data_IF_479660001728
#
_entry.id   IF_479660001728
#
_cell.length_a   1.000
_cell.length_b   1.000
_cell.length_c   1.000
_cell.angle_alpha   90.00
_cell.angle_beta   90.00
_cell.angle_gamma   90.00
#
_symmetry.space_group_name_H-M   'P 1'
#
loop_
_entity.id
_entity.type
_entity.pdbx_description
1 polymer ?
#
# COMPACT_ATOMS: atom_id res chain seq x y z
N UNK A 1 -3.46 -53.58 -28.59
CA UNK A 1 -3.73 -52.67 -29.78
C UNK A 1 -4.82 -51.10 -28.99
N UNK A 2 -5.49 -51.30 -28.17
CA UNK A 2 -6.70 -50.42 -27.39
C UNK A 2 -5.45 -49.39 -26.70
N UNK A 3 -4.24 -50.26 -26.53
CA UNK A 3 -3.71 -49.11 -25.25
C UNK A 3 -2.69 -47.44 -25.62
N UNK A 4 -2.29 -48.37 -26.81
CA UNK A 4 -1.52 -46.87 -27.59
C UNK A 4 -2.02 -46.01 -28.59
N UNK A 5 -3.33 -46.77 -29.19
CA UNK A 5 -4.74 -45.34 -29.16
C UNK A 5 -4.58 -44.30 -28.36
N UNK A 6 -4.80 -45.07 -26.81
CA UNK A 6 -5.21 -44.37 -25.31
C UNK A 6 -3.98 -43.00 -25.57
N UNK A 7 -2.68 -43.75 -25.26
CA UNK A 7 -1.45 -43.09 -25.12
C UNK A 7 -1.24 -41.86 -26.09
N UNK A 8 -1.77 -41.84 -27.12
CA UNK A 8 -2.11 -40.75 -28.61
C UNK A 8 -2.91 -39.81 -28.23
N UNK A 9 -4.06 -40.15 -27.86
CA UNK A 9 -4.76 -39.38 -27.46
C UNK A 9 -4.28 -38.41 -26.40
N UNK A 10 -3.80 -38.82 -24.86
CA UNK A 10 -3.43 -38.08 -23.93
C UNK A 10 -2.37 -37.39 -24.17
N UNK A 11 -1.94 -37.84 -24.86
CA UNK A 11 -0.57 -36.44 -25.31
C UNK A 11 -0.82 -35.99 -26.08
N UNK A 12 -1.92 -36.12 -27.13
CA UNK A 12 -2.35 -35.04 -27.75
C UNK A 12 -3.53 -33.92 -27.58
N UNK A 13 -3.79 -33.78 -26.33
CA UNK A 13 -4.38 -33.43 -25.25
C UNK A 13 -3.67 -32.55 -24.48
N UNK A 14 -2.45 -33.00 -23.95
CA UNK A 14 -1.29 -32.73 -23.34
C UNK A 14 -0.98 -31.13 -24.20
N UNK A 15 -0.43 -31.58 -25.41
CA UNK A 15 -0.22 -30.62 -26.70
C UNK A 15 -0.71 -29.60 -26.42
N UNK A 16 -2.35 -29.75 -26.98
CA UNK A 16 -3.14 -28.68 -26.81
C UNK A 16 -3.25 -28.06 -25.56
N UNK A 17 -3.25 -28.62 -24.29
CA UNK A 17 -3.13 -27.42 -22.73
C UNK A 17 -1.93 -26.91 -22.81
N UNK A 18 -1.09 -27.20 -23.39
CA UNK A 18 0.21 -26.63 -23.37
C UNK A 18 0.26 -25.46 -24.32
N UNK A 19 -0.12 -25.63 -25.66
CA UNK A 19 -0.33 -24.65 -26.35
C UNK A 19 -1.46 -23.43 -25.97
N UNK A 20 -2.55 -24.07 -25.36
CA UNK A 20 -3.31 -23.23 -24.97
C UNK A 20 -2.82 -22.32 -23.51
N UNK A 21 -2.35 -22.67 -22.80
CA UNK A 21 -1.65 -22.28 -21.80
C UNK A 21 -0.40 -21.00 -22.30
N UNK A 22 0.50 -21.67 -23.29
CA UNK A 22 1.43 -20.30 -24.16
C UNK A 22 0.65 -19.67 -24.35
N UNK A 23 -0.60 -19.68 -25.37
CA UNK A 23 -1.48 -18.57 -26.17
C UNK A 23 -1.78 -17.41 -24.76
N UNK A 24 -2.27 -18.36 -24.04
CA UNK A 24 -2.87 -17.13 -22.71
C UNK A 24 -1.61 -16.69 -22.55
N UNK A 25 -0.55 -17.13 -22.15
CA UNK A 25 0.26 -16.18 -21.34
C UNK A 25 0.93 -15.38 -22.72
N UNK A 26 0.79 -15.53 -23.30
CA UNK A 26 1.43 -14.58 -24.65
C UNK A 26 0.19 -13.27 -24.82
N UNK A 27 -0.94 -13.51 -24.64
CA UNK A 27 -2.18 -12.57 -24.79
C UNK A 27 -1.62 -11.91 -23.37
N UNK A 28 -1.58 -12.18 -22.34
CA UNK A 28 -1.03 -11.44 -20.89
C UNK A 28 0.09 -10.81 -21.22
N UNK A 29 0.79 -11.08 -21.81
CA UNK A 29 2.15 -10.83 -22.05
C UNK A 29 1.83 -9.44 -23.18
N UNK A 30 1.35 -9.60 -23.99
CA UNK A 30 0.61 -8.62 -24.87
C UNK A 30 -0.41 -7.59 -24.08
N UNK A 31 -1.12 -8.25 -23.49
CA UNK A 31 -2.08 -6.95 -22.85
C UNK A 31 -1.12 -5.88 -21.64
N UNK A 32 0.34 -6.12 -21.97
CA UNK A 32 1.30 -5.61 -21.16
C UNK A 32 1.66 -4.37 -22.73
N UNK A 33 1.07 -4.32 -23.13
CA UNK A 33 0.97 -3.34 -24.71
C UNK A 33 2.03 -1.87 -23.34
N UNK A 34 3.38 -1.46 -23.82
CA UNK A 34 3.37 -0.42 -23.49
C UNK A 34 2.36 0.99 -22.65
N UNK A 35 2.12 0.84 -22.21
CA UNK A 35 1.11 1.66 -21.33
C UNK A 35 1.84 2.63 -21.43
N UNK A 36 2.05 3.85 -22.28
CA UNK A 36 2.72 4.76 -21.85
C UNK A 36 2.28 5.94 -20.55
N UNK A 37 3.19 6.04 -19.73
CA UNK A 37 2.59 6.68 -19.14
C UNK A 37 1.92 8.19 -19.15
N UNK A 38 0.50 8.51 -18.69
CA UNK A 38 0.02 9.26 -18.34
C UNK A 38 0.59 10.81 -18.18
N UNK A 39 1.34 11.47 -18.52
CA UNK A 39 1.72 12.45 -18.07
C UNK A 39 1.02 13.71 -18.31
N UNK A 40 1.19 14.96 -17.51
CA UNK A 40 0.62 16.14 -17.45
C UNK A 40 -0.39 17.06 -19.14
N UNK A 41 0.40 16.77 -20.22
CA UNK A 41 -0.27 17.31 -21.44
C UNK A 41 -1.42 16.09 -21.46
N UNK A 42 -1.38 15.08 -21.10
CA UNK A 42 -2.33 13.86 -21.37
C UNK A 42 -3.40 14.13 -20.43
N UNK A 43 -3.21 14.25 -19.04
CA UNK A 43 -4.09 14.65 -17.81
C UNK A 43 -4.57 15.66 -18.47
N UNK A 44 -4.32 16.90 -18.57
CA UNK A 44 -4.70 18.07 -19.53
C UNK A 44 -5.98 18.21 -20.46
N UNK A 45 -5.51 17.06 -21.38
CA UNK A 45 -6.51 17.25 -22.93
C UNK A 45 -7.56 16.81 -22.28
N UNK A 46 -7.55 15.32 -21.25
CA UNK A 46 -8.41 14.44 -21.29
C UNK A 46 -9.18 15.13 -19.86
N UNK A 47 -8.72 16.20 -19.41
CA UNK A 47 -9.55 16.66 -18.39
C UNK A 47 -9.79 16.45 -17.06
N UNK A 48 -9.24 14.93 -16.52
CA UNK A 48 -9.20 14.48 -15.71
C UNK A 48 -8.37 13.78 -14.99
N UNK A 49 -8.44 13.88 -13.67
CA UNK A 49 -6.81 13.63 -12.60
C UNK A 49 -7.27 12.64 -11.97
N UNK A 50 -6.98 11.42 -11.46
CA UNK A 50 -7.28 10.25 -11.01
C UNK A 50 -6.32 10.14 -9.89
N UNK A 51 -6.83 10.13 -8.70
CA UNK A 51 -6.06 10.36 -7.59
C UNK A 51 -6.35 8.74 -6.61
N UNK A 52 -5.50 8.27 -6.51
CA UNK A 52 -5.63 6.98 -5.02
C UNK A 52 -5.59 7.83 -3.85
N UNK A 53 -6.64 7.35 -3.02
CA UNK A 53 -5.76 7.25 -1.47
C UNK A 53 -6.32 6.23 -0.69
N UNK A 54 -6.50 6.18 0.51
CA UNK A 54 -7.08 5.25 1.51
C UNK A 54 -7.93 6.21 2.29
N UNK A 55 -8.63 4.85 2.78
CA UNK A 55 -10.33 5.37 3.34
C UNK A 55 -8.86 5.66 5.12
N UNK A 56 -9.41 6.27 5.73
CA UNK A 56 -9.08 6.82 6.70
C UNK A 56 -9.13 7.57 7.19
N UNK A 57 -9.38 8.00 8.72
CA UNK A 57 -10.10 9.49 9.51
C UNK A 57 -9.26 10.55 9.73
N UNK A 58 -8.21 10.62 8.88
CA UNK A 58 -7.55 11.89 8.68
C UNK A 58 -7.35 12.19 7.32
N UNK A 59 -7.40 11.50 6.26
CA UNK A 59 -7.08 11.70 5.13
C UNK A 59 -8.53 11.65 4.00
N UNK A 60 -9.60 10.94 4.31
CA UNK A 60 -10.55 10.34 3.44
C UNK A 60 -11.72 10.25 4.28
N UNK A 61 -12.96 10.19 4.57
CA UNK A 61 -14.15 9.14 4.99
C UNK A 61 -15.46 10.06 5.03
N UNK A 62 -16.30 9.40 5.59
CA UNK A 62 -17.44 9.47 5.32
C UNK A 62 -17.58 10.11 6.30
N UNK A 63 -18.51 11.64 6.70
CA UNK A 63 -18.95 11.89 7.71
C UNK A 63 -20.80 11.97 7.63
N UNK A 64 -21.69 11.44 8.35
CA UNK A 64 -22.87 11.58 7.89
C UNK A 64 -22.98 11.71 6.15
N UNK A 65 -23.87 12.33 5.49
CA UNK A 65 -23.73 12.93 3.84
C UNK A 65 -22.60 13.76 3.44
N UNK A 66 -21.56 14.29 3.90
CA UNK A 66 -20.17 14.69 3.64
C UNK A 66 -19.27 13.65 3.43
N UNK A 67 -18.23 14.09 2.47
CA UNK A 67 -16.95 13.93 2.46
C UNK A 67 -15.77 14.41 3.04
N UNK A 68 -14.82 14.19 4.38
CA UNK A 68 -13.88 15.02 5.02
C UNK A 68 -12.83 14.09 4.87
N UNK A 69 -12.22 15.05 5.46
CA UNK A 69 -10.47 14.75 5.53
C UNK A 69 -9.16 15.65 4.59
N UNK A 70 -8.07 15.73 4.92
CA UNK A 70 -7.11 16.49 4.51
C UNK A 70 -6.77 15.61 3.03
N UNK A 71 -6.97 14.45 2.64
CA UNK A 71 -6.65 14.56 1.28
C UNK A 71 -7.59 14.49 0.45
N UNK A 72 -9.03 14.44 0.82
CA UNK A 72 -9.70 14.37 0.00
C UNK A 72 -10.32 16.63 -0.10
N UNK A 73 -9.80 17.01 0.87
CA UNK A 73 -9.78 18.30 1.07
C UNK A 73 -8.58 19.25 -0.71
N UNK A 74 -7.57 18.65 -0.29
CA UNK A 74 -6.28 18.22 -1.02
C UNK A 74 -6.60 18.35 -2.03
N UNK A 75 -7.53 16.67 -3.04
CA UNK A 75 -7.98 16.61 -3.88
C UNK A 75 -9.29 17.83 -4.70
N UNK A 76 -9.70 18.13 -3.78
CA UNK A 76 -10.81 20.12 -4.33
C UNK A 76 -9.81 21.07 -4.67
N UNK A 77 -8.39 20.89 -3.73
CA UNK A 77 -8.14 22.34 -3.96
C UNK A 77 -7.33 22.13 -5.08
N UNK A 78 -7.07 20.93 -5.54
CA UNK A 78 -6.10 20.40 -6.79
C UNK A 78 -7.31 20.95 -7.95
N UNK A 79 -8.25 20.03 -7.73
CA UNK A 79 -9.49 20.41 -8.82
C UNK A 79 -9.72 22.19 -8.96
N UNK A 80 -9.90 22.97 -8.21
CA UNK A 80 -10.23 24.06 -8.11
C UNK A 80 -9.10 25.09 -8.90
N UNK A 81 -7.84 24.69 -8.72
CA UNK A 81 -6.19 25.28 -9.16
C UNK A 81 -6.16 24.96 -10.44
N UNK A 82 -6.32 23.59 -11.11
CA UNK A 82 -6.08 23.19 -12.20
C UNK A 82 -6.80 23.44 -13.41
N UNK A 83 -8.61 23.60 -12.76
CA UNK A 83 -9.78 22.96 -13.82
C UNK A 83 -9.98 21.40 -13.71
N UNK A 84 -8.96 21.04 -13.12
CA UNK A 84 -9.45 19.49 -13.98
C UNK A 84 -10.35 18.59 -12.83
N UNK A 85 -11.09 17.80 -13.50
CA UNK A 85 -12.08 16.87 -12.69
C UNK A 85 -10.95 16.09 -11.83
N UNK A 86 -11.12 15.71 -10.90
CA UNK A 86 -10.51 14.99 -9.54
C UNK A 86 -11.10 13.56 -9.37
N UNK A 87 -10.91 12.37 -9.99
CA UNK A 87 -11.34 11.22 -9.63
C UNK A 87 -10.93 10.56 -8.62
N UNK A 88 -11.38 10.47 -7.47
CA UNK A 88 -10.63 9.86 -6.46
C UNK A 88 -11.16 8.45 -6.57
N UNK A 89 -10.00 7.46 -6.05
CA UNK A 89 -10.03 5.97 -6.33
C UNK A 89 -9.61 5.91 -4.65
N UNK A 90 -10.14 4.52 -3.96
CA UNK A 90 -9.71 4.08 -2.57
C UNK A 90 -9.42 3.12 -2.90
N UNK A 91 -7.96 2.61 -2.09
CA UNK A 91 -7.66 1.42 -1.92
C UNK A 91 -6.51 1.41 -0.94
N UNK A 92 -6.97 0.70 -0.16
CA UNK A 92 -6.28 0.15 1.63
C UNK A 92 -5.07 0.25 1.52
N UNK A 93 -4.49 -1.16 0.49
CA UNK A 93 -3.13 -1.47 0.56
C UNK A 93 -2.00 -0.23 -0.33
N UNK A 94 -0.88 -0.20 0.44
CA UNK A 94 0.45 0.84 -0.10
C UNK A 94 0.76 0.33 -1.91
N UNK A 95 1.21 -0.89 -1.42
CA UNK A 95 1.84 -1.83 -2.94
C UNK A 95 0.37 -1.60 -4.02
N UNK A 96 -0.80 -1.93 -3.39
CA UNK A 96 -1.76 -1.63 -4.84
C UNK A 96 -2.20 -0.54 -4.91
N UNK A 97 -1.87 0.87 -4.28
CA UNK A 97 -1.83 1.41 -4.82
C UNK A 97 -0.93 2.21 -5.62
N UNK A 98 0.75 1.51 -5.62
CA UNK A 98 2.08 1.78 -6.27
C UNK A 98 1.53 0.73 -7.81
N UNK A 99 1.23 -0.22 -7.85
CA UNK A 99 0.77 -1.27 -8.90
C UNK A 99 -0.53 -0.37 -9.66
N UNK A 100 -1.55 0.22 -9.16
CA UNK A 100 -2.86 1.29 -9.39
C UNK A 100 -1.56 2.21 -10.45
N UNK A 101 -0.85 3.29 -9.96
CA UNK A 101 0.07 3.76 -10.61
C UNK A 101 0.71 3.34 -11.65
N UNK A 102 1.58 2.24 -11.49
CA UNK A 102 2.34 1.51 -12.48
C UNK A 102 1.35 0.99 -14.07
N UNK A 103 0.34 0.47 -13.40
CA UNK A 103 -0.36 0.49 -14.22
C UNK A 103 -1.53 0.90 -15.02
N UNK A 104 -1.31 2.69 -15.22
CA UNK A 104 -1.81 3.95 -15.26
C UNK A 104 -3.19 4.00 -15.01
N UNK A 105 -3.42 3.18 -14.22
CA UNK A 105 -4.89 3.27 -13.11
C UNK A 105 -4.99 4.57 -12.81
N UNK A 106 -4.21 5.21 -12.25
CA UNK A 106 -4.18 6.19 -11.19
C UNK A 106 -2.74 7.39 -11.71
N UNK A 107 -3.25 8.68 -11.60
CA UNK A 107 -2.00 9.48 -11.73
C UNK A 107 -0.97 10.04 -10.65
N UNK A 108 -1.70 10.14 -9.34
CA UNK A 108 -0.96 10.06 -8.55
C UNK A 108 -1.64 9.05 -7.24
N UNK A 109 -0.90 9.23 -6.23
CA UNK A 109 -0.70 8.35 -5.11
C UNK A 109 -0.89 9.28 -3.97
N UNK A 110 -2.09 9.91 -3.74
CA UNK A 110 -1.93 10.81 -2.05
C UNK A 110 -2.29 10.20 -0.85
N UNK A 111 -1.14 9.25 -0.31
CA UNK A 111 -1.40 9.05 0.78
C UNK A 111 -0.21 9.54 1.67
N UNK A 112 -0.18 9.09 3.10
CA UNK A 112 1.08 9.26 3.88
C UNK A 112 2.22 8.21 3.22
N UNK A 113 3.13 8.37 2.92
CA UNK A 113 3.84 7.41 2.12
C UNK A 113 5.33 8.57 2.64
N UNK A 114 6.22 7.07 3.44
CA UNK A 114 7.37 7.93 3.88
C UNK A 114 8.31 7.50 2.74
N UNK A 115 9.10 8.51 2.56
CA UNK A 115 10.25 9.01 1.40
C UNK A 115 11.05 7.95 2.21
N UNK A 116 11.43 7.28 1.61
CA UNK A 116 12.75 6.03 1.09
C UNK A 116 13.52 6.56 -0.12
N UNK A 117 14.77 6.06 0.27
CA UNK A 117 15.60 5.96 -0.92
C UNK A 117 15.26 5.08 -2.03
N UNK A 118 15.26 3.95 -1.16
CA UNK A 118 14.50 2.74 -2.32
C UNK A 118 12.96 3.33 -3.46
N UNK A 119 12.02 4.52 -2.47
CA UNK A 119 10.99 4.51 -3.10
C UNK A 119 11.06 5.55 -4.34
N UNK A 120 12.77 6.58 -3.62
CA UNK A 120 12.82 7.62 -4.56
C UNK A 120 13.28 6.75 -5.93
N UNK A 121 14.03 5.79 -5.79
CA UNK A 121 14.61 6.07 -6.86
C UNK A 121 13.44 5.12 -8.18
N UNK A 122 12.15 4.80 -7.50
CA UNK A 122 11.15 4.36 -8.62
C UNK A 122 9.98 5.13 -9.00
N UNK A 123 9.78 6.42 -8.36
CA UNK A 123 8.74 6.95 -7.97
C UNK A 123 8.80 8.64 -8.18
N UNK A 124 8.00 9.00 -8.29
CA UNK A 124 8.79 11.00 -8.31
C UNK A 124 7.92 11.43 -7.21
N UNK A 125 8.03 12.26 -6.15
CA UNK A 125 7.74 12.76 -5.19
C UNK A 125 7.49 14.65 -5.33
N UNK A 126 6.29 14.95 -4.66
CA UNK A 126 6.17 16.31 -4.79
C UNK A 126 7.17 17.02 -3.61
N UNK A 127 7.22 17.93 -3.26
CA UNK A 127 7.74 18.66 -1.86
C UNK A 127 7.11 18.04 -0.86
N UNK A 128 7.55 17.27 0.80
CA UNK A 128 6.92 16.80 1.55
C UNK A 128 5.98 18.37 2.05
N UNK A 129 4.41 17.33 2.04
CA UNK A 129 3.88 18.17 2.94
C UNK A 129 3.71 18.30 4.11
N UNK A 130 3.99 17.33 4.60
CA UNK A 130 3.92 17.24 6.58
C UNK A 130 5.36 16.53 6.80
N UNK A 131 5.88 16.56 7.85
CA UNK A 131 6.92 16.25 8.46
C UNK A 131 6.64 15.40 9.55
N UNK A 132 6.42 14.34 9.76
CA UNK A 132 6.08 13.47 10.56
C UNK A 132 6.96 12.87 11.40
N UNK A 133 6.45 11.82 12.48
CA UNK A 133 7.77 11.15 13.25
C UNK A 133 6.81 9.96 13.60
N UNK A 134 7.31 8.79 13.18
CA UNK A 134 6.66 7.04 13.66
C UNK A 134 6.94 7.11 14.95
N UNK A 135 5.48 6.95 15.85
CA UNK A 135 5.69 6.85 17.55
C UNK A 135 5.15 5.34 17.53
N UNK A 136 5.18 5.03 19.10
CA UNK A 136 5.01 3.65 19.40
C UNK A 136 3.66 3.76 20.11
N UNK A 137 2.72 3.41 19.66
CA UNK A 137 1.35 2.96 20.29
C UNK A 137 1.31 2.02 21.53
N UNK A 138 0.86 2.87 22.71
CA UNK A 138 1.12 1.27 24.07
C UNK A 138 -0.12 1.88 25.24
N UNK A 139 -0.62 0.72 25.80
CA UNK A 139 -1.43 0.85 26.82
C UNK A 139 -0.97 1.99 28.12
N UNK A 140 -1.38 2.47 28.15
CA UNK A 140 -1.22 3.64 29.73
C UNK A 140 -0.69 2.41 30.76
N UNK A 141 -0.06 3.19 31.71
CA UNK A 141 0.45 2.23 32.77
C UNK A 141 -0.97 1.78 33.73
N UNK A 142 -2.13 2.24 33.61
CA UNK A 142 -3.43 2.18 34.26
C UNK A 142 -3.85 1.20 34.06
N UNK A 143 -3.95 1.48 32.01
CA UNK A 143 -4.52 0.20 31.50
C UNK A 143 -3.97 -0.79 31.06
N UNK A 144 -2.75 -1.19 31.88
CA UNK A 144 -2.01 -1.99 31.58
C UNK A 144 -1.48 -2.81 32.90
N UNK A 145 -2.45 -3.14 34.09
CA UNK A 145 -1.93 -3.74 35.04
C UNK A 145 -0.90 -3.20 35.79
N UNK A 146 -0.48 -1.75 35.85
CA UNK A 146 0.77 -1.52 36.43
C UNK A 146 1.90 -1.44 35.70
N UNK A 147 2.15 -2.14 34.18
CA UNK A 147 3.34 -2.26 34.07
C UNK A 147 3.56 -0.70 32.86
N UNK A 148 4.94 -0.38 33.37
CA UNK A 148 5.29 1.64 32.87
C UNK A 148 5.67 0.84 31.25
N UNK A 149 4.66 2.01 30.78
CA UNK A 149 4.91 2.36 29.11
C UNK A 149 6.34 2.76 28.53
N UNK A 150 6.83 1.88 27.51
CA UNK A 150 8.37 1.91 27.05
C UNK A 150 8.83 3.35 26.58
N UNK A 151 9.48 4.41 27.25
CA UNK A 151 9.80 5.66 26.67
C UNK A 151 11.37 5.27 26.30
N UNK A 152 12.18 4.68 26.51
CA UNK A 152 13.44 4.45 25.75
C UNK A 152 13.39 3.42 24.57
N UNK A 153 14.21 3.60 23.62
CA UNK A 153 14.00 2.68 22.40
C UNK A 153 15.08 1.66 22.42
N UNK A 154 15.85 1.67 23.38
CA UNK A 154 16.55 0.53 23.93
C UNK A 154 15.64 -0.62 24.42
N UNK A 155 14.54 -0.05 25.39
CA UNK A 155 13.77 -0.94 25.77
C UNK A 155 13.01 -1.70 24.79
N UNK A 156 13.27 -1.82 23.70
CA UNK A 156 12.43 -2.57 22.54
C UNK A 156 13.37 -3.67 22.11
N UNK A 157 14.10 -3.86 22.92
CA UNK A 157 14.80 -5.52 22.79
C UNK A 157 14.23 -6.38 23.02
N UNK A 158 13.57 -7.22 22.81
CA UNK A 158 13.31 -8.89 22.78
C UNK A 158 11.95 -8.58 23.01
N UNK A 159 10.54 -7.03 22.15
CA UNK A 159 9.17 -6.74 22.62
C UNK A 159 8.89 -7.27 20.97
N UNK A 160 7.77 -7.31 20.94
CA UNK A 160 7.06 -8.07 19.59
C UNK A 160 6.06 -6.54 19.38
N UNK A 161 6.06 -5.99 18.23
CA UNK A 161 5.61 -4.68 17.80
C UNK A 161 4.76 -5.54 16.42
N UNK A 162 3.57 -5.38 16.66
CA UNK A 162 2.39 -5.04 15.32
C UNK A 162 2.24 -4.02 14.43
N UNK A 163 2.41 -4.48 12.96
CA UNK A 163 2.29 -3.31 12.11
C UNK A 163 1.49 -3.39 11.20
N UNK A 164 0.66 -2.53 10.34
CA UNK A 164 0.48 -3.03 8.66
C UNK A 164 0.84 -3.71 8.26
N UNK A 165 0.66 -4.39 7.03
CA UNK A 165 1.58 -4.85 5.92
C UNK A 165 2.06 -4.35 5.09
N UNK A 166 3.11 -4.17 4.71
CA UNK A 166 4.00 -3.34 3.81
C UNK A 166 4.36 -2.18 4.75
N UNK A 167 4.53 -1.81 5.67
CA UNK A 167 4.71 -0.76 6.84
C UNK A 167 5.91 -0.30 6.15
N UNK A 168 6.74 0.73 5.90
CA UNK A 168 7.80 1.24 5.93
C UNK A 168 8.59 1.52 7.19
N UNK A 169 7.62 0.94 8.48
CA UNK A 169 8.16 0.98 10.02
C UNK A 169 9.02 -0.23 10.02
N UNK A 170 8.81 -1.18 9.04
CA UNK A 170 9.50 -2.35 9.11
C UNK A 170 11.07 -2.21 9.44
N UNK A 171 11.47 -1.88 7.91
CA UNK A 171 13.34 -1.33 8.02
C UNK A 171 13.30 -0.54 8.84
N UNK A 172 12.93 0.61 9.67
CA UNK A 172 13.38 1.18 10.67
C UNK A 172 13.47 0.45 11.69
N UNK A 173 12.69 -0.54 12.16
CA UNK A 173 12.96 -1.32 13.23
C UNK A 173 13.46 -2.35 13.15
N UNK A 174 14.55 -2.94 12.06
CA UNK A 174 14.87 -3.84 11.82
C UNK A 174 16.76 -2.94 11.85
N UNK A 175 16.53 -2.02 11.50
CA UNK A 175 17.82 -1.05 11.60
C UNK A 175 17.64 -0.49 13.31
N UNK A 176 16.81 -0.60 13.54
CA UNK A 176 16.95 -0.15 15.51
C UNK A 176 17.41 -1.27 16.09
N UNK A 177 16.93 -2.02 15.81
CA UNK A 177 17.49 -3.82 16.44
C UNK A 177 18.76 -3.88 16.21
N UNK A 178 19.43 -3.64 15.14
CA UNK A 178 20.75 -3.76 14.96
C UNK A 178 21.69 -2.27 15.76
N UNK A 179 21.25 -1.06 15.86
CA UNK A 179 21.88 -0.18 16.69
C UNK A 179 22.09 -0.05 18.04
N UNK A 180 20.83 -0.98 18.47
CA UNK A 180 20.73 -1.67 19.81
C UNK A 180 21.55 -3.17 20.50
N UNK A 181 21.48 -3.69 19.38
CA UNK A 181 22.18 -4.71 19.19
C UNK A 181 21.48 -5.96 19.54
N UNK A 182 20.32 -6.08 19.64
CA UNK A 182 19.30 -7.05 19.97
C UNK A 182 17.95 -6.95 19.06
N UNK A 183 16.93 -8.15 19.24
CA UNK A 183 16.44 -8.33 18.22
C UNK A 183 15.03 -7.34 18.20
N UNK A 184 14.25 -6.94 17.57
CA UNK A 184 12.98 -6.24 17.98
C UNK A 184 12.11 -7.28 17.05
N UNK A 185 11.07 -7.59 17.68
CA UNK A 185 10.24 -8.90 16.89
C UNK A 185 9.03 -7.76 16.37
N UNK A 186 9.07 -8.11 14.58
CA UNK A 186 8.12 -7.69 14.29
C UNK A 186 7.02 -8.76 13.63
N UNK A 187 5.87 -8.54 13.98
CA UNK A 187 4.82 -9.11 13.09
C UNK A 187 4.15 -8.00 12.65
N UNK A 188 3.95 -8.12 10.78
CA UNK A 188 2.97 -7.17 9.77
C UNK A 188 1.81 -8.22 9.61
N UNK A 189 0.67 -7.60 10.10
CA UNK A 189 -0.80 -7.91 10.27
C UNK A 189 -1.20 -7.42 8.76
N UNK A 190 -1.84 -8.22 8.36
CA UNK A 190 -2.19 -8.24 6.82
C UNK A 190 -3.86 -7.87 6.91
N UNK A 191 -4.20 -7.99 7.69
CA UNK A 191 -5.98 -7.42 8.01
C UNK A 191 -5.82 -6.14 8.41
N UNK A 192 -5.50 -5.83 8.90
CA UNK A 192 -5.34 -4.52 9.96
C UNK A 192 -4.67 -3.13 9.55
N UNK A 193 -5.30 -2.27 9.57
CA UNK A 193 -4.60 -0.45 9.20
C UNK A 193 -4.02 -0.53 10.45
N UNK A 194 -3.09 0.67 10.46
CA UNK A 194 -2.49 0.90 11.75
C UNK A 194 -3.64 1.80 12.76
N UNK A 195 -4.79 2.38 12.50
CA UNK A 195 -6.09 2.44 13.15
C UNK A 195 -6.41 1.45 13.77
N UNK A 196 -6.87 0.32 13.02
CA UNK A 196 -7.53 -1.22 13.65
C UNK A 196 -6.46 -1.36 14.73
N UNK A 197 -5.06 -1.40 14.14
CA UNK A 197 -4.17 -2.02 15.76
C UNK A 197 -3.96 -1.40 16.89
N UNK A 198 -4.54 0.22 16.55
CA UNK A 198 -4.33 0.98 17.76
C UNK A 198 -5.39 0.94 18.59
N UNK A 199 -7.00 0.65 17.80
CA UNK A 199 -7.78 0.21 18.39
C UNK A 199 -7.42 -1.32 19.73
N UNK A 200 -6.82 -1.87 18.65
CA UNK A 200 -6.68 -3.39 19.32
C UNK A 200 -5.87 -3.22 20.49
N UNK A 201 -4.91 -2.25 20.53
CA UNK A 201 -3.78 -2.21 21.95
C UNK A 201 -4.62 -0.88 23.18
N UNK A 202 -5.92 -0.34 22.46
CA UNK A 202 -6.51 -0.05 23.48
C UNK A 202 -7.44 -0.89 24.13
N UNK A 203 -7.64 -2.15 23.88
CA UNK A 203 -8.81 -2.86 24.45
C UNK A 203 -8.17 -4.65 24.53
N UNK A 204 -6.64 -3.98 24.31
CA UNK A 204 -5.54 -4.84 25.49
C UNK A 204 -5.73 -6.23 24.44
N UNK A 205 -5.81 -6.75 23.54
CA UNK A 205 -5.69 -7.42 22.22
C UNK A 205 -4.42 -7.83 21.81
#
# INVERSE_FOLDING_TARGET
>A
MKSRKLIGVYIGLLIIAVATMIMLWRLKAMSKAEVLPRDYPEIKEEGVLRLVTEYNQSGYYVAGDTIEGFQYELSQAIAQLSGLEVQTLLEMSLAESFDMLEDNKCDIVARNIPITSEIKEKYLFTEPIILDKQVLIQRTEKANNGLKPIRNQLDLAGKTLYIPKDSPAQLRLQNLGHEIGDTIYVIEDELYSGEQLAIMVAKGD
#
